data_IF_363663637153
#
_entry.id   IF_363663637153
#
_cell.length_a   1.000
_cell.length_b   1.000
_cell.length_c   1.000
_cell.angle_alpha   90.00
_cell.angle_beta   90.00
_cell.angle_gamma   90.00
#
_symmetry.space_group_name_H-M   'P 1'
#
loop_
_entity.id
_entity.type
_entity.pdbx_description
1 polymer ?
#
# COMPACT_ATOMS: atom_id res chain seq x y z
N UNK A 1 1.12 13.11 -6.37
CA UNK A 1 2.27 11.74 -6.28
C UNK A 1 0.94 10.90 -4.98
N UNK A 2 0.77 11.37 -4.19
CA UNK A 2 0.33 10.32 -2.70
C UNK A 2 -1.39 10.32 -3.07
N UNK A 3 -1.66 11.07 -3.67
CA UNK A 3 -3.10 11.04 -3.82
C UNK A 3 -3.71 9.59 -4.82
N UNK A 4 -3.28 9.22 -5.66
CA UNK A 4 -3.12 7.88 -6.36
C UNK A 4 -3.27 6.87 -5.56
N UNK A 5 -2.43 6.64 -4.39
CA UNK A 5 -2.06 5.55 -3.71
C UNK A 5 -3.41 5.62 -2.61
N UNK A 6 -3.80 6.77 -2.25
CA UNK A 6 -4.86 6.86 -1.29
C UNK A 6 -6.30 6.38 -2.09
N UNK A 7 -6.10 6.98 -3.56
CA UNK A 7 -7.40 6.68 -4.59
C UNK A 7 -7.79 4.97 -4.99
N UNK A 8 -6.36 4.35 -5.20
CA UNK A 8 -6.18 2.80 -5.14
C UNK A 8 -6.91 2.39 -3.83
N UNK A 9 -6.28 2.73 -2.70
CA UNK A 9 -6.51 2.17 -1.47
C UNK A 9 -8.38 2.12 -1.11
N UNK A 10 -8.48 3.47 -1.29
CA UNK A 10 -10.11 3.63 -1.81
C UNK A 10 -11.37 3.20 -2.38
N UNK A 11 -10.62 2.60 -3.48
CA UNK A 11 -11.05 1.81 -4.54
C UNK A 11 -11.14 0.28 -4.47
N UNK A 12 -10.38 -0.23 -3.56
CA UNK A 12 -10.35 -1.08 -3.41
C UNK A 12 -10.45 -1.77 -1.75
N UNK A 13 -11.51 -0.76 -1.19
CA UNK A 13 -11.93 -0.46 0.11
C UNK A 13 -12.07 -2.33 0.45
N UNK A 14 -11.70 -2.88 1.74
CA UNK A 14 -11.91 -4.25 2.38
C UNK A 14 -11.55 -4.33 3.96
N UNK A 15 -11.38 -5.21 4.27
CA UNK A 15 -11.26 -5.60 6.08
C UNK A 15 -9.79 -6.01 6.22
N UNK A 16 -8.98 -5.94 5.69
CA UNK A 16 -7.21 -6.02 6.16
C UNK A 16 -6.83 -4.79 5.77
N UNK A 17 -6.20 -4.92 7.36
CA UNK A 17 -5.00 -3.85 7.65
C UNK A 17 -4.24 -3.31 6.69
N UNK A 18 -3.97 -2.16 6.58
CA UNK A 18 -2.61 -1.52 5.35
C UNK A 18 -1.19 -1.74 6.51
N UNK A 19 -0.22 -1.76 5.91
CA UNK A 19 1.06 -1.64 6.38
C UNK A 19 2.12 -1.09 5.38
N UNK A 20 2.44 0.41 6.01
CA UNK A 20 3.81 0.63 4.60
C UNK A 20 5.06 0.55 5.17
N UNK A 21 5.56 -0.14 4.35
CA UNK A 21 7.36 -0.21 5.37
C UNK A 21 8.00 1.04 4.54
N UNK A 22 8.14 1.99 5.25
CA UNK A 22 9.54 3.29 4.61
C UNK A 22 10.44 2.73 4.44
N UNK A 23 11.28 2.21 3.68
CA UNK A 23 12.99 1.96 3.96
C UNK A 23 13.53 3.39 4.15
N UNK A 24 14.04 4.15 5.42
CA UNK A 24 14.78 5.15 4.72
C UNK A 24 16.43 5.10 4.75
N UNK A 25 17.31 5.32 4.62
CA UNK A 25 18.66 5.43 4.24
C UNK A 25 19.25 4.60 5.68
N UNK A 26 18.60 5.40 6.90
CA UNK A 26 19.29 4.79 8.55
C UNK A 26 18.35 4.01 8.86
N UNK A 27 16.67 3.85 8.74
CA UNK A 27 16.18 3.16 9.12
C UNK A 27 14.96 2.45 8.77
N UNK A 28 14.14 1.82 8.68
CA UNK A 28 12.92 0.94 8.20
C UNK A 28 11.64 1.54 9.20
N UNK A 29 10.47 2.28 8.89
CA UNK A 29 9.56 2.56 9.71
C UNK A 29 8.39 1.67 9.29
N UNK A 30 7.88 1.35 10.17
CA UNK A 30 6.62 0.57 9.77
C UNK A 30 5.37 1.11 10.04
N UNK A 31 4.37 1.87 9.21
CA UNK A 31 3.19 2.77 9.13
C UNK A 31 2.38 1.86 9.16
N UNK A 32 1.05 1.52 9.91
CA UNK A 32 0.00 1.71 9.79
C UNK A 32 -1.28 2.20 9.63
N UNK A 33 -2.08 2.00 8.35
CA UNK A 33 -2.82 3.32 7.70
C UNK A 33 -4.23 2.14 8.40
N UNK A 34 -4.68 3.02 9.49
CA UNK A 34 -5.73 2.22 10.29
C UNK A 34 -6.88 2.80 9.60
N UNK A 35 -6.98 3.91 8.73
CA UNK A 35 -8.30 4.73 8.12
C UNK A 35 -8.26 3.88 6.83
N UNK A 36 -7.27 3.12 6.05
CA UNK A 36 -7.16 2.92 5.10
C UNK A 36 -7.61 1.13 5.09
N UNK A 37 -8.60 0.90 5.03
CA UNK A 37 -8.55 -0.43 5.19
C UNK A 37 -8.96 -1.30 3.52
N UNK A 38 -7.63 -2.52 2.79
CA UNK A 38 -8.25 -2.62 1.61
C UNK A 38 -8.46 -4.42 1.75
N UNK A 39 -9.55 -4.88 0.94
CA UNK A 39 -9.30 -6.15 0.43
C UNK A 39 -7.97 -6.94 -0.44
N UNK A 40 -7.32 -7.58 -0.04
CA UNK A 40 -5.61 -7.80 -0.63
C UNK A 40 -6.11 -8.74 -2.06
N UNK A 41 -6.14 -7.91 -2.91
CA UNK A 41 -6.78 -8.86 -4.07
C UNK A 41 -5.63 -8.60 -5.45
N UNK A 42 -5.62 -9.17 -6.21
CA UNK A 42 -4.70 -9.43 -7.70
C UNK A 42 -4.91 -8.13 -7.93
N UNK A 43 -6.12 -7.19 -7.93
CA UNK A 43 -5.84 -6.11 -9.04
C UNK A 43 -5.11 -4.74 -7.87
N UNK A 44 -5.40 -4.74 -6.24
CA UNK A 44 -4.59 -3.99 -5.68
C UNK A 44 -3.04 -4.20 -5.88
N UNK A 45 -2.56 -5.58 -5.56
CA UNK A 45 -1.55 -5.96 -5.97
C UNK A 45 -0.45 -5.17 -7.83
N UNK A 46 -1.67 -4.78 -8.03
CA UNK A 46 -1.27 -4.94 -9.71
C UNK A 46 -1.01 -3.36 -10.01
N UNK A 47 -1.90 -2.32 -9.02
CA UNK A 47 -2.06 -1.06 -9.20
C UNK A 47 -1.29 -0.58 -8.34
N UNK A 48 -0.41 -1.00 -7.26
CA UNK A 48 0.58 -0.77 -6.39
C UNK A 48 1.80 -0.74 -7.17
N UNK A 49 1.68 -2.48 -7.81
CA UNK A 49 3.25 -2.22 -8.35
C UNK A 49 3.46 -1.35 -9.83
N UNK A 50 1.77 -0.76 -10.25
CA UNK A 50 2.22 -0.19 -11.17
C UNK A 50 2.87 1.66 -10.42
N UNK A 51 2.13 2.19 -9.78
CA UNK A 51 2.17 2.76 -9.10
C UNK A 51 3.99 3.54 -8.18
N UNK A 52 3.87 2.17 -7.44
CA UNK A 52 5.22 2.28 -6.44
C UNK A 52 6.67 1.10 -7.36
N UNK A 53 6.61 0.48 -8.35
CA UNK A 53 7.29 -0.70 -8.98
C UNK A 53 7.21 -2.11 -8.13
N UNK A 54 7.56 -3.09 -8.81
CA UNK A 54 7.71 -4.33 -8.67
C UNK A 54 7.92 -5.05 -7.04
N UNK A 55 8.63 -3.87 -6.49
CA UNK A 55 9.45 -4.37 -5.30
C UNK A 55 8.88 -3.49 -3.76
N UNK A 56 7.33 -3.41 -4.28
CA UNK A 56 6.68 -2.45 -3.05
C UNK A 56 5.76 -3.48 -2.28
N UNK A 57 5.86 -4.65 -2.81
CA UNK A 57 5.00 -5.51 -1.65
C UNK A 57 6.17 -7.01 -1.49
N UNK A 58 6.68 -6.58 -0.02
CA UNK A 58 7.05 -7.53 0.91
C UNK A 58 6.31 -8.61 0.90
N UNK A 59 6.29 -9.62 0.87
CA UNK A 59 6.05 -11.18 1.14
C UNK A 59 6.09 -11.10 2.63
#
# INVERSE_FOLDING_TARGET
MVSRLGEILSHHKGESEVRIRLQGPRKTTVLRLDRHRVKPDPALFGDLKVLLGPSCLAG
#
